data_IF_388631969014
#
_entry.id   IF_388631969014
#
_cell.length_a   1.000
_cell.length_b   1.000
_cell.length_c   1.000
_cell.angle_alpha   90.00
_cell.angle_beta   90.00
_cell.angle_gamma   90.00
#
_symmetry.space_group_name_H-M   'P 1'
#
loop_
_entity.id
_entity.type
_entity.pdbx_description
1 polymer ?
#
# COMPACT_ATOMS: atom_id res chain seq x y z
N UNK A 1 -17.73 17.85 -16.12
CA UNK A 1 -16.64 17.28 -16.91
C UNK A 1 -15.27 17.42 -15.86
N UNK A 2 -15.08 16.08 -15.47
CA UNK A 2 -14.32 15.78 -14.58
C UNK A 2 -12.94 16.19 -14.80
N UNK A 3 -11.72 17.41 -14.72
CA UNK A 3 -10.57 17.20 -15.51
C UNK A 3 -9.51 16.80 -14.76
N UNK A 4 -9.03 15.84 -15.22
CA UNK A 4 -7.93 14.79 -14.41
C UNK A 4 -6.71 15.91 -15.45
N UNK A 5 -6.34 15.98 -13.71
CA UNK A 5 -4.71 16.99 -13.74
C UNK A 5 -3.34 15.98 -13.72
N UNK A 6 -2.42 16.40 -14.22
CA UNK A 6 -1.53 15.47 -14.89
C UNK A 6 -0.69 15.17 -13.52
N UNK A 7 -0.70 15.27 -12.56
CA UNK A 7 -0.37 14.97 -11.21
C UNK A 7 -1.05 13.93 -10.71
N UNK A 8 -2.51 13.83 -10.93
CA UNK A 8 -3.37 12.76 -10.95
C UNK A 8 -2.73 11.34 -11.28
N UNK A 9 -2.16 11.71 -12.66
CA UNK A 9 -1.60 10.42 -13.38
C UNK A 9 -0.28 9.95 -12.99
N UNK A 10 0.41 11.26 -12.96
CA UNK A 10 1.82 10.69 -12.06
C UNK A 10 1.51 9.96 -10.58
N UNK A 11 0.58 10.32 -9.94
CA UNK A 11 0.52 9.33 -8.36
C UNK A 11 -0.34 8.17 -8.87
N UNK A 12 -0.98 8.06 -10.11
CA UNK A 12 -1.61 6.55 -10.82
C UNK A 12 -0.18 5.73 -10.72
N UNK A 13 0.62 6.33 -11.45
CA UNK A 13 1.62 5.61 -12.19
C UNK A 13 2.85 4.95 -11.13
N UNK A 14 3.16 6.00 -9.93
CA UNK A 14 3.60 5.72 -9.16
C UNK A 14 3.19 4.18 -8.19
N UNK A 15 1.96 4.46 -7.90
CA UNK A 15 0.83 3.62 -7.03
C UNK A 15 0.78 2.11 -7.94
N UNK A 16 0.90 2.53 -9.40
CA UNK A 16 1.01 0.63 -10.07
C UNK A 16 2.18 0.44 -10.24
N UNK A 17 3.83 1.17 -10.23
CA UNK A 17 4.79 1.01 -10.22
C UNK A 17 4.93 0.13 -8.68
N UNK A 18 5.13 1.21 -7.89
CA UNK A 18 5.03 0.41 -6.74
C UNK A 18 4.55 -0.81 -5.99
N UNK A 19 3.34 -1.50 -6.36
CA UNK A 19 2.27 -1.99 -6.79
C UNK A 19 2.67 -3.86 -7.82
N UNK A 20 3.24 -3.08 -8.24
CA UNK A 20 4.31 -4.39 -9.41
C UNK A 20 5.80 -4.50 -8.62
N UNK A 21 6.65 -3.69 -8.68
CA UNK A 21 7.98 -3.92 -7.89
C UNK A 21 7.23 -4.92 -6.43
N UNK A 22 6.18 -4.85 -5.42
CA UNK A 22 5.85 -5.64 -4.16
C UNK A 22 5.60 -6.78 -5.01
N UNK A 23 4.79 -7.03 -5.68
CA UNK A 23 4.26 -8.12 -6.07
C UNK A 23 5.36 -9.33 -6.98
N UNK A 24 6.35 -8.78 -7.67
CA UNK A 24 7.15 -9.20 -8.35
C UNK A 24 8.58 -9.38 -7.67
N UNK A 25 9.00 -8.73 -6.29
CA UNK A 25 9.83 -8.86 -5.49
C UNK A 25 9.74 -10.01 -4.59
N UNK A 26 8.15 -9.76 -4.42
CA UNK A 26 7.63 -11.50 -3.76
C UNK A 26 7.70 -12.53 -4.68
N UNK A 27 7.28 -12.66 -5.85
CA UNK A 27 7.59 -13.92 -6.23
C UNK A 27 9.25 -14.28 -6.68
N UNK A 28 10.13 -13.09 -6.68
CA UNK A 28 11.43 -12.87 -6.67
C UNK A 28 12.18 -13.30 -5.72
N UNK A 29 11.91 -13.56 -4.63
CA UNK A 29 12.63 -13.68 -3.17
C UNK A 29 13.16 -12.95 -2.60
N UNK A 30 12.74 -11.58 -3.29
CA UNK A 30 12.81 -10.42 -2.49
C UNK A 30 11.44 -9.53 -1.87
N UNK A 31 11.33 -10.13 -0.99
CA UNK A 31 10.08 -9.44 0.03
C UNK A 31 10.20 -8.11 0.44
N UNK A 32 11.07 -7.50 0.31
CA UNK A 32 11.39 -6.31 1.16
C UNK A 32 11.59 -5.10 0.17
N UNK A 33 11.33 -5.75 -1.57
CA UNK A 33 11.45 -4.85 -2.15
C UNK A 33 10.44 -3.73 -2.78
N UNK A 34 9.41 -4.57 -2.18
CA UNK A 34 7.87 -4.09 -2.24
C UNK A 34 7.57 -2.99 -0.67
N UNK A 35 7.43 -3.28 0.27
CA UNK A 35 8.06 -2.55 1.41
C UNK A 35 9.25 -1.02 1.11
N UNK A 36 10.19 -0.99 0.70
CA UNK A 36 10.88 -0.04 0.37
C UNK A 36 10.20 0.28 -0.86
N UNK A 37 10.14 -0.12 -2.06
CA UNK A 37 9.21 1.28 -3.10
C UNK A 37 7.53 2.03 -2.63
N UNK A 38 6.99 1.15 -1.99
CA UNK A 38 6.16 2.01 -1.22
C UNK A 38 6.23 2.63 -0.35
N UNK A 39 7.37 2.99 0.73
CA UNK A 39 7.68 3.69 1.42
C UNK A 39 8.38 4.87 0.71
N UNK A 40 9.19 4.11 -0.63
CA UNK A 40 9.58 5.62 -1.10
C UNK A 40 8.75 6.57 -1.86
N UNK A 41 8.07 6.33 -2.32
CA UNK A 41 6.56 6.67 -3.14
C UNK A 41 5.59 7.56 -2.40
N UNK A 42 5.32 7.16 -1.04
CA UNK A 42 4.12 7.63 0.13
C UNK A 42 5.17 8.80 0.46
N UNK A 43 6.38 8.78 1.05
CA UNK A 43 7.25 9.25 1.59
C UNK A 43 7.57 10.71 0.01
N UNK A 44 7.38 10.79 -0.70
CA UNK A 44 7.39 11.39 -2.14
C UNK A 44 6.56 12.15 -2.09
N UNK A 45 5.13 11.31 -2.10
CA UNK A 45 3.66 12.05 -2.32
C UNK A 45 3.21 12.87 -0.99
N UNK A 46 3.96 12.64 0.22
CA UNK A 46 3.53 13.50 1.53
C UNK A 46 4.67 14.89 1.45
N UNK A 47 5.53 14.46 0.72
CA UNK A 47 6.64 15.71 0.74
C UNK A 47 6.17 16.66 -0.04
N UNK A 48 5.21 16.08 -1.60
CA UNK A 48 4.69 17.36 -1.96
C UNK A 48 3.85 17.80 -1.66
N UNK A 49 2.74 17.11 -1.43
CA UNK A 49 1.62 17.38 -0.56
C UNK A 49 1.57 17.14 0.84
N UNK A 50 1.43 18.32 1.32
CA UNK A 50 1.37 19.22 2.88
C UNK A 50 -0.16 18.31 3.57
N UNK A 51 -1.06 18.44 2.88
CA UNK A 51 -2.55 17.56 3.25
C UNK A 51 -2.50 16.35 2.90
N UNK A 52 -1.56 15.65 2.53
CA UNK A 52 -0.78 13.89 2.87
C UNK A 52 -0.52 13.44 3.79
N UNK A 53 -0.19 14.43 4.47
CA UNK A 53 0.75 14.38 6.08
C UNK A 53 -0.27 13.99 6.98
N UNK A 54 -1.39 14.60 7.12
CA UNK A 54 -2.65 13.97 8.36
C UNK A 54 -2.59 12.35 8.13
N UNK A 55 -2.70 11.87 7.15
CA UNK A 55 -2.51 10.32 6.49
C UNK A 55 -2.03 9.33 7.39
N UNK A 56 -0.96 9.84 7.99
CA UNK A 56 -0.32 8.32 8.96
C UNK A 56 -1.23 7.46 9.67
N UNK A 57 -2.09 8.12 10.03
CA UNK A 57 -3.23 7.26 11.13
C UNK A 57 -4.05 6.13 9.84
N UNK A 58 -4.71 6.84 8.80
CA UNK A 58 -4.86 5.62 7.75
C UNK A 58 -4.35 4.53 7.22
N UNK A 59 -2.70 5.25 6.94
CA UNK A 59 -2.30 4.20 6.25
C UNK A 59 -1.36 3.60 7.28
N UNK A 60 -0.89 3.50 8.39
CA UNK A 60 -0.86 2.72 9.50
C UNK A 60 -1.88 2.00 10.38
N UNK A 61 -3.41 2.49 10.03
CA UNK A 61 -4.76 1.60 10.45
C UNK A 61 -4.39 0.39 9.33
N UNK A 62 -4.61 1.07 8.21
CA UNK A 62 -4.49 -0.26 6.70
C UNK A 62 -3.70 -1.13 7.16
N UNK A 63 -2.22 -0.91 7.29
CA UNK A 63 -1.52 -1.90 7.26
C UNK A 63 -1.62 -2.88 8.18
N UNK A 64 -1.91 -2.17 9.68
CA UNK A 64 -2.06 -2.87 11.07
C UNK A 64 -3.46 -3.87 10.99
N UNK A 65 -4.34 -3.47 10.31
CA UNK A 65 -6.13 -4.39 9.75
C UNK A 65 -5.42 -5.17 8.98
N UNK A 66 -5.01 -4.81 7.76
CA UNK A 66 -4.60 -5.84 7.02
C UNK A 66 -4.16 -6.94 7.40
N UNK A 67 -2.46 -6.39 7.65
CA UNK A 67 -1.68 -7.23 8.78
C UNK A 67 -2.37 -8.53 9.39
N UNK A 68 -3.41 -8.42 10.69
CA UNK A 68 -4.07 -8.88 11.19
C UNK A 68 -5.18 -9.84 10.53
N UNK A 69 -5.71 -9.55 9.75
CA UNK A 69 -6.79 -10.00 8.53
C UNK A 69 -6.06 -11.40 7.60
N UNK A 70 -4.77 -11.06 7.42
CA UNK A 70 -3.86 -11.47 6.73
C UNK A 70 -3.68 -12.90 7.47
N UNK A 71 -2.71 -12.59 8.15
CA UNK A 71 -2.45 -13.32 9.56
C UNK A 71 -3.60 -14.37 9.88
N UNK A 72 -4.89 -14.02 10.01
CA UNK A 72 -5.99 -14.80 10.67
C UNK A 72 -6.39 -15.62 9.62
N UNK A 73 -6.27 -15.30 8.14
CA UNK A 73 -6.84 -16.08 6.93
C UNK A 73 -5.66 -16.74 6.94
N UNK A 74 -4.20 -16.97 6.93
CA UNK A 74 -3.26 -18.09 7.05
C UNK A 74 -3.14 -18.87 8.39
N UNK A 75 -3.87 -18.48 9.61
CA UNK A 75 -3.81 -19.11 10.58
C UNK A 75 -5.33 -20.50 10.23
N UNK A 76 -5.87 -19.61 9.53
CA UNK A 76 -7.55 -20.30 9.22
C UNK A 76 -7.14 -20.88 7.57
N UNK A 77 -6.42 -21.33 7.42
CA UNK A 77 -5.50 -21.97 6.06
C UNK A 77 -6.11 -21.78 5.04
N UNK A 78 -7.20 -20.16 5.00
CA UNK A 78 -7.67 -19.73 3.58
C UNK A 78 -6.70 -19.13 2.98
N UNK A 79 -5.67 -18.69 2.96
CA UNK A 79 -4.56 -18.07 2.28
C UNK A 79 -3.36 -19.09 2.34
N UNK A 80 -2.80 -19.32 1.61
CA UNK A 80 -0.97 -19.67 1.86
C UNK A 80 0.06 -18.52 1.04
N UNK A 81 0.76 -18.12 1.68
CA UNK A 81 1.71 -17.11 0.78
C UNK A 81 3.04 -18.29 0.06
N UNK A 82 3.54 -18.17 -0.87
CA UNK A 82 4.80 -18.68 -1.88
C UNK A 82 5.98 -18.74 -0.57
N UNK A 83 6.61 -19.52 -0.39
CA UNK A 83 7.98 -19.02 0.34
C UNK A 83 9.09 -18.58 -0.47
N UNK A 84 8.78 -18.27 -1.46
CA UNK A 84 9.86 -17.20 -1.72
C UNK A 84 9.50 -15.73 -1.14
N UNK A 85 8.43 -15.88 -0.68
CA UNK A 85 7.79 -14.27 -0.53
C UNK A 85 8.46 -13.94 1.09
N UNK A 86 9.15 -14.86 1.98
CA UNK A 86 9.41 -14.75 3.23
C UNK A 86 8.19 -15.11 4.06
N UNK A 87 7.99 -15.27 5.17
CA UNK A 87 7.36 -16.01 6.32
C UNK A 87 6.02 -15.64 5.89
N UNK A 88 5.06 -16.56 5.95
CA UNK A 88 3.57 -16.37 5.83
C UNK A 88 3.28 -15.91 6.96
N UNK A 89 3.86 -16.32 8.26
CA UNK A 89 3.11 -16.05 10.02
C UNK A 89 4.26 -15.12 10.74
N UNK A 90 3.53 -13.84 11.07
CA UNK A 90 1.80 -13.23 10.86
C UNK A 90 1.62 -12.99 9.73
N UNK A 91 2.28 -11.98 8.81
CA UNK A 91 1.51 -12.51 7.40
C UNK A 91 2.83 -11.85 6.86
N UNK A 92 3.18 -11.93 5.15
CA UNK A 92 4.22 -11.39 4.65
C UNK A 92 4.63 -9.99 4.25
N UNK A 93 5.87 -9.30 4.72
CA UNK A 93 5.80 -8.02 4.85
C UNK A 93 5.66 -7.00 3.57
N UNK A 94 5.77 -8.16 2.13
CA UNK A 94 5.17 -7.17 0.94
C UNK A 94 3.77 -6.83 0.93
N UNK A 95 3.10 -7.91 1.86
CA UNK A 95 1.91 -7.70 1.43
C UNK A 95 0.74 -6.58 2.45
N UNK A 96 1.44 -6.46 3.82
CA UNK A 96 1.42 -5.58 4.53
C UNK A 96 1.87 -3.96 3.96
N UNK A 97 2.84 -3.53 2.85
CA UNK A 97 2.73 -2.53 2.07
C UNK A 97 2.06 -2.52 1.38
N UNK A 98 1.48 -3.57 0.35
CA UNK A 98 0.35 -3.34 -0.33
C UNK A 98 -0.70 -2.71 0.38
N UNK A 99 -1.09 -3.32 1.34
CA UNK A 99 -2.17 -2.70 2.11
C UNK A 99 -2.10 -1.07 2.19
N UNK A 100 -0.93 -0.76 2.72
CA UNK A 100 -0.60 0.87 2.82
C UNK A 100 -0.87 1.44 1.58
N UNK A 101 -0.27 0.88 0.83
CA UNK A 101 -0.29 1.29 -1.15
C UNK A 101 -1.74 1.34 -1.29
N UNK A 102 -2.42 0.81 -0.99
CA UNK A 102 -4.00 0.62 -0.79
C UNK A 102 -4.65 1.66 -0.87
N UNK A 103 -4.39 2.11 0.39
CA UNK A 103 -4.80 3.33 1.87
C UNK A 103 -4.43 4.34 0.99
N UNK A 104 -2.82 4.94 0.49
CA UNK A 104 -2.99 5.80 -0.22
C UNK A 104 -3.81 6.02 -1.69
N UNK A 105 -3.37 5.00 -2.28
CA UNK A 105 -4.70 5.30 -3.37
C UNK A 105 -5.82 5.62 -2.83
N UNK A 106 -7.00 5.09 -1.97
CA UNK A 106 -7.91 5.47 -1.45
C UNK A 106 -8.27 6.63 -0.88
N UNK A 107 -7.52 7.37 -0.34
CA UNK A 107 -6.69 9.02 0.01
C UNK A 107 -7.10 10.18 -1.42
N UNK A 108 -6.39 9.47 -2.56
CA UNK A 108 -6.30 10.00 -3.78
C UNK A 108 -7.73 9.90 -4.34
N UNK A 109 -8.28 8.42 -4.53
CA UNK A 109 -9.60 8.11 -4.71
C UNK A 109 -10.82 9.13 -3.94
N UNK A 110 -10.76 9.26 -2.92
CA UNK A 110 -12.00 10.07 -1.90
C UNK A 110 -11.42 10.93 -1.07
N UNK A 111 -10.38 11.32 -1.10
CA UNK A 111 -9.64 12.64 -0.69
C UNK A 111 -10.49 14.05 -0.72
N UNK A 112 -11.30 14.26 -1.82
CA UNK A 112 -12.07 15.09 -1.71
C UNK A 112 -13.55 15.20 -1.08
N UNK A 113 -13.78 13.96 -0.53
CA UNK A 113 -15.33 14.33 0.55
C UNK A 113 -14.72 14.34 1.79
N UNK A 114 -13.43 14.15 1.86
CA UNK A 114 -12.73 14.60 3.57
C UNK A 114 -13.31 16.19 3.88
N UNK A 115 -13.93 16.28 4.95
CA UNK A 115 -14.02 17.79 5.23
C UNK A 115 -15.24 18.35 4.63
N UNK A 116 -16.46 17.47 4.04
CA UNK A 116 -17.26 18.01 3.49
C UNK A 116 -18.69 17.59 3.80
N UNK A 117 -18.59 17.11 5.51
CA UNK A 117 -19.88 17.16 6.74
C UNK A 117 -18.99 17.39 7.89
#
# INVERSE_FOLDING_TARGET
MVTVRAHQWVNFAAFQIAWFIAVWGASAGMPWLGPFAVLGWVSAYAFWQAAARADLTLLVGAGLLGGIIDSLLVVLDVIVFPESAGSGFPTTVWMVALWVNFAAALRHSVGWLCGRF
#
